data_IF_443215001645
#
_entry.id   IF_443215001645
#
_cell.length_a   1.000
_cell.length_b   1.000
_cell.length_c   1.000
_cell.angle_alpha   90.00
_cell.angle_beta   90.00
_cell.angle_gamma   90.00
#
_symmetry.space_group_name_H-M   'P 1'
#
loop_
_entity.id
_entity.type
_entity.pdbx_description
1 polymer ?
#
# COMPACT_ATOMS: atom_id res chain seq x y z
N UNK A 1 35.10 34.70 -31.63
CA UNK A 1 33.20 34.79 -31.67
C UNK A 1 32.10 33.76 -31.89
N UNK A 2 32.61 32.98 -33.06
CA UNK A 2 31.72 31.98 -33.46
C UNK A 2 31.72 30.77 -33.12
N UNK A 3 32.83 30.05 -32.23
CA UNK A 3 32.85 28.71 -31.77
C UNK A 3 31.66 28.92 -30.15
N UNK A 4 32.38 30.16 -29.88
CA UNK A 4 31.62 30.02 -27.76
C UNK A 4 29.32 29.75 -28.27
N UNK A 5 29.16 30.22 -29.48
CA UNK A 5 27.80 30.23 -29.93
C UNK A 5 27.30 28.96 -30.04
N UNK A 6 28.16 28.29 -30.47
CA UNK A 6 27.79 26.85 -31.21
C UNK A 6 27.48 25.68 -29.91
N UNK A 7 28.71 25.59 -29.06
CA UNK A 7 28.54 25.37 -27.34
C UNK A 7 27.34 25.44 -26.56
N UNK A 8 26.68 26.70 -26.45
CA UNK A 8 25.95 27.02 -25.93
C UNK A 8 24.47 26.07 -26.06
N UNK A 9 24.59 25.91 -27.80
CA UNK A 9 23.15 25.56 -28.28
C UNK A 9 23.25 24.22 -28.11
N UNK A 10 24.51 23.48 -27.88
CA UNK A 10 24.43 22.18 -28.00
C UNK A 10 24.38 22.09 -26.20
N UNK A 11 24.42 22.68 -25.45
CA UNK A 11 24.23 22.40 -23.85
C UNK A 11 22.89 22.42 -23.80
N UNK A 12 21.91 23.64 -24.04
CA UNK A 12 21.08 24.15 -23.83
C UNK A 12 19.97 22.96 -25.11
N UNK A 13 20.24 22.11 -26.06
CA UNK A 13 19.52 21.12 -26.10
C UNK A 13 19.43 19.87 -25.84
N UNK A 14 20.47 19.59 -24.93
CA UNK A 14 20.68 18.24 -24.39
C UNK A 14 19.56 18.93 -22.76
N UNK A 15 19.64 19.56 -22.36
CA UNK A 15 19.11 20.10 -21.10
C UNK A 15 17.34 20.03 -21.33
N UNK A 16 17.12 20.34 -22.47
CA UNK A 16 15.44 20.55 -22.85
C UNK A 16 15.14 18.69 -23.21
N UNK A 17 15.71 17.86 -23.95
CA UNK A 17 15.89 16.44 -23.75
C UNK A 17 15.68 15.68 -22.35
N UNK A 18 16.31 16.31 -21.25
CA UNK A 18 16.19 15.55 -20.04
C UNK A 18 14.89 16.37 -19.38
N UNK A 19 14.35 17.96 -20.13
CA UNK A 19 13.24 17.88 -19.07
C UNK A 19 11.87 17.38 -19.89
N UNK A 20 12.09 17.07 -21.31
CA UNK A 20 10.89 16.91 -22.20
C UNK A 20 10.76 14.80 -21.57
N UNK A 21 12.07 14.14 -21.25
CA UNK A 21 11.54 12.90 -20.61
C UNK A 21 11.26 12.58 -19.70
N UNK A 22 10.94 13.82 -18.68
CA UNK A 22 10.46 13.16 -17.27
C UNK A 22 8.75 13.02 -17.06
N UNK A 23 8.41 13.62 -18.35
CA UNK A 23 6.26 12.64 -18.41
C UNK A 23 6.46 11.42 -18.51
N UNK A 24 6.88 10.81 -17.35
CA UNK A 24 6.69 9.41 -16.49
C UNK A 24 5.37 9.39 -16.92
N UNK A 25 4.37 8.62 -17.73
CA UNK A 25 3.18 8.96 -17.74
C UNK A 25 2.42 7.91 -16.83
N UNK A 26 2.68 8.25 -15.85
CA UNK A 26 2.21 7.92 -14.66
C UNK A 26 0.86 7.52 -15.19
N UNK A 27 0.51 6.22 -15.75
CA UNK A 27 -0.90 5.75 -15.84
C UNK A 27 -1.75 5.96 -14.72
N UNK A 28 -2.76 6.65 -15.41
CA UNK A 28 -4.31 6.87 -14.09
C UNK A 28 -4.38 5.80 -13.06
N UNK A 29 -4.04 6.15 -12.09
CA UNK A 29 -4.60 4.40 -10.73
C UNK A 29 -6.34 4.38 -11.54
N UNK A 30 -6.63 3.27 -11.61
CA UNK A 30 -8.09 2.43 -11.90
C UNK A 30 -8.74 1.51 -10.93
N UNK A 31 -9.68 2.00 -10.44
CA UNK A 31 -10.39 1.07 -9.66
C UNK A 31 -10.40 -0.39 -10.71
N UNK A 32 -10.21 -1.71 -10.14
CA UNK A 32 -10.13 -3.25 -10.57
C UNK A 32 -11.60 -3.71 -10.06
N UNK A 33 -12.35 -4.66 -11.03
CA UNK A 33 -12.92 -4.92 -9.98
C UNK A 33 -12.79 -6.94 -10.33
N UNK A 34 -12.91 -7.77 -9.24
CA UNK A 34 -12.63 -8.98 -9.53
C UNK A 34 -14.32 -9.43 -9.56
N UNK A 35 -14.67 -10.11 -10.61
CA UNK A 35 -15.90 -10.79 -10.29
C UNK A 35 -17.18 -11.73 -9.79
N UNK A 36 -16.15 -11.99 -8.70
CA UNK A 36 -16.91 -13.06 -7.53
C UNK A 36 -15.99 -13.15 -5.81
N UNK A 37 -17.03 -13.25 -5.27
CA UNK A 37 -16.61 -13.06 -3.61
C UNK A 37 -15.04 -14.58 -3.22
N UNK A 38 -14.17 -14.48 -3.20
CA UNK A 38 -13.00 -15.28 -3.53
C UNK A 38 -12.87 -16.03 -2.21
N UNK A 39 -13.22 -15.62 -1.26
CA UNK A 39 -13.63 -15.93 0.36
C UNK A 39 -14.36 -16.03 1.03
N UNK A 40 -14.87 -16.91 1.36
CA UNK A 40 -15.95 -17.00 2.64
C UNK A 40 -15.66 -16.07 3.63
N UNK A 41 -16.89 -15.05 3.86
CA UNK A 41 -16.34 -14.26 4.83
C UNK A 41 -15.59 -13.01 4.87
N UNK A 42 -15.38 -12.75 3.75
CA UNK A 42 -14.42 -12.00 3.26
C UNK A 42 -14.53 -10.32 2.48
N UNK A 43 -15.26 -9.80 3.15
CA UNK A 43 -16.24 -8.66 1.99
C UNK A 43 -15.16 -8.09 1.33
N UNK A 44 -14.68 -7.71 0.13
CA UNK A 44 -14.21 -6.66 -0.64
C UNK A 44 -14.97 -5.35 -0.82
N UNK A 45 -14.43 -4.20 -0.07
CA UNK A 45 -14.72 -3.48 0.19
C UNK A 45 -14.54 -2.55 -1.44
N UNK A 46 -13.21 -2.51 -1.36
CA UNK A 46 -12.61 -1.77 -2.61
C UNK A 46 -11.30 -2.45 -3.23
N UNK A 47 -11.06 -2.09 -4.79
CA UNK A 47 -9.96 -2.77 -5.07
C UNK A 47 -9.22 -1.75 -6.18
N UNK A 48 -8.15 -1.34 -5.59
CA UNK A 48 -7.06 -0.59 -7.07
C UNK A 48 -5.65 -0.92 -7.14
N UNK A 49 -5.75 -0.65 -8.51
CA UNK A 49 -4.08 -0.42 -9.12
C UNK A 49 -3.78 0.85 -8.75
N UNK A 50 -2.48 1.29 -8.56
CA UNK A 50 -2.28 2.88 -8.16
C UNK A 50 -0.54 2.93 -8.51
N UNK A 51 -0.19 2.99 -9.23
CA UNK A 51 1.47 3.43 -9.67
C UNK A 51 2.02 4.04 -8.64
N UNK A 52 3.32 3.86 -8.44
CA UNK A 52 3.89 4.71 -7.48
C UNK A 52 4.46 5.62 -8.11
N UNK A 53 5.30 6.61 -7.09
CA UNK A 53 5.09 7.83 -7.43
C UNK A 53 6.65 8.00 -8.84
N UNK A 54 7.11 6.76 -8.97
CA UNK A 54 9.03 7.24 -9.45
C UNK A 54 8.42 6.16 -10.97
N UNK A 55 6.91 5.68 -10.94
CA UNK A 55 6.95 4.91 -12.16
C UNK A 55 7.79 3.57 -12.38
N UNK A 56 8.14 2.89 -10.61
CA UNK A 56 8.75 1.85 -10.70
C UNK A 56 7.69 0.43 -10.64
N UNK A 57 7.00 0.48 -9.90
CA UNK A 57 6.33 -0.72 -9.64
C UNK A 57 4.56 0.21 -9.72
N UNK A 58 4.11 -1.20 -9.73
CA UNK A 58 1.89 -1.11 -9.63
C UNK A 58 1.65 -1.81 -8.64
N UNK A 59 0.91 -0.98 -7.64
CA UNK A 59 0.50 -1.46 -6.81
C UNK A 59 -1.05 -2.17 -7.08
N UNK A 60 -1.69 -3.46 -6.33
CA UNK A 60 -2.63 -4.14 -6.20
C UNK A 60 -3.47 -3.98 -5.00
N UNK A 61 -4.13 -2.83 -4.77
CA UNK A 61 -4.54 -2.78 -3.62
C UNK A 61 -5.71 -3.60 -3.24
N UNK A 62 -6.24 -4.28 -1.86
CA UNK A 62 -7.48 -4.67 -1.82
C UNK A 62 -7.64 -4.17 -0.61
N UNK A 63 -9.06 -3.70 -0.59
CA UNK A 63 -9.20 -3.16 0.95
C UNK A 63 -10.49 -4.25 1.17
N UNK A 64 -10.59 -4.67 2.37
CA UNK A 64 -11.46 -5.51 2.84
C UNK A 64 -12.12 -5.57 4.37
N UNK A 65 -12.75 -6.03 4.95
CA UNK A 65 -13.37 -6.38 5.93
C UNK A 65 -13.30 -7.51 6.43
N UNK A 66 -12.78 -8.20 7.68
CA UNK A 66 -13.31 -9.77 7.90
C UNK A 66 -14.35 -9.74 8.61
N UNK A 67 -15.33 -10.69 7.85
CA UNK A 67 -17.01 -10.86 8.42
C UNK A 67 -16.86 -12.42 8.68
N UNK A 68 -16.01 -13.01 8.70
CA UNK A 68 -15.73 -14.52 8.69
C UNK A 68 -16.51 -14.57 11.02
N UNK A 69 -17.04 -14.04 11.46
CA UNK A 69 -17.20 -14.06 12.75
C UNK A 69 -16.25 -14.76 13.41
N UNK A 70 -14.91 -14.60 13.11
CA UNK A 70 -13.66 -14.91 13.86
C UNK A 70 -12.50 -14.22 13.56
N UNK A 71 -11.55 -14.39 14.67
CA UNK A 71 -10.55 -13.63 14.60
C UNK A 71 -9.52 -14.08 13.45
N UNK A 72 -9.11 -13.47 12.51
CA UNK A 72 -8.20 -14.69 11.71
C UNK A 72 -6.86 -13.77 11.33
N UNK A 73 -6.00 -15.09 11.01
CA UNK A 73 -4.67 -14.30 9.96
C UNK A 73 -5.10 -14.78 8.52
N UNK A 74 -4.44 -13.82 7.53
CA UNK A 74 -4.74 -14.26 6.21
C UNK A 74 -3.77 -13.24 5.54
N UNK A 75 -3.34 -14.50 4.50
CA UNK A 75 -2.45 -14.23 3.37
C UNK A 75 -3.03 -14.34 2.32
N UNK A 76 -2.67 -13.58 1.00
CA UNK A 76 -3.01 -12.92 -0.23
C UNK A 76 -2.04 -13.75 -1.29
N UNK A 77 -1.91 -14.62 -2.26
CA UNK A 77 -1.67 -14.32 -3.59
C UNK A 77 -1.90 -13.38 -4.61
N UNK A 78 -0.96 -12.40 -4.99
CA UNK A 78 -1.57 -11.39 -6.08
C UNK A 78 -0.93 -12.12 -7.54
N UNK A 79 -1.57 -12.18 -8.77
CA UNK A 79 -0.71 -12.66 -9.66
C UNK A 79 -1.44 -11.62 -10.89
N UNK A 80 -0.51 -11.18 -11.82
CA UNK A 80 -0.33 -10.61 -12.72
C UNK A 80 -0.68 -11.76 -14.57
N UNK A 81 -1.29 -11.40 -14.95
CA UNK A 81 -1.70 -12.59 -15.89
C UNK A 81 -1.26 -11.43 -17.98
N UNK A 82 -1.22 -12.37 -17.97
CA UNK A 82 -1.22 -12.32 -19.91
C UNK A 82 -2.67 -12.84 -20.54
N UNK A 83 -2.88 -12.16 -21.73
CA UNK A 83 -4.41 -12.01 -22.61
C UNK A 83 -4.72 -13.76 -23.03
N UNK A 84 -3.81 -14.69 -22.67
CA UNK A 84 -4.02 -16.13 -22.58
C UNK A 84 -4.02 -16.42 -21.41
N UNK A 85 -3.76 -15.94 -20.22
CA UNK A 85 -4.18 -16.07 -18.91
C UNK A 85 -2.85 -16.90 -18.00
N UNK A 86 -1.98 -16.58 -19.28
CA UNK A 86 -0.29 -16.87 -18.64
C UNK A 86 0.31 -16.13 -17.43
N UNK A 87 0.36 -16.51 -16.45
CA UNK A 87 1.27 -16.29 -14.84
C UNK A 87 2.63 -15.22 -15.82
N UNK A 88 2.35 -13.91 -16.15
CA UNK A 88 3.85 -12.87 -15.76
C UNK A 88 4.75 -12.65 -14.55
N UNK A 89 3.33 -12.50 -13.56
CA UNK A 89 4.27 -11.97 -12.08
C UNK A 89 3.16 -12.67 -10.92
N UNK A 90 4.15 -12.60 -9.83
CA UNK A 90 3.16 -13.63 -8.62
C UNK A 90 4.41 -12.57 -7.13
N UNK A 91 3.11 -12.40 -7.15
CA UNK A 91 3.57 -11.45 -5.28
C UNK A 91 2.42 -11.80 -4.12
N UNK A 92 3.36 -11.91 -2.82
CA UNK A 92 2.25 -12.45 -1.67
C UNK A 92 2.33 -11.50 -0.28
N UNK A 93 1.28 -11.14 0.54
CA UNK A 93 1.46 -10.29 1.52
C UNK A 93 0.44 -11.12 2.19
N UNK A 94 0.77 -10.94 3.77
CA UNK A 94 0.16 -11.67 4.58
C UNK A 94 -0.19 -10.53 5.80
N UNK A 95 -1.24 -10.81 6.92
CA UNK A 95 -1.60 -10.01 8.38
C UNK A 95 -1.49 -11.80 9.11
N UNK A 96 -1.07 -10.96 10.16
CA UNK A 96 -1.15 -11.94 11.24
C UNK A 96 -1.87 -12.17 12.25
N UNK A 97 -2.98 -11.04 12.23
CA UNK A 97 -3.84 -10.92 13.16
C UNK A 97 -4.76 -10.02 12.34
N UNK A 98 -6.10 -10.03 12.31
CA UNK A 98 -7.25 -8.81 11.58
C UNK A 98 -8.68 -9.48 12.45
N UNK A 99 -9.00 -8.63 13.17
CA UNK A 99 -10.53 -8.85 14.07
C UNK A 99 -11.43 -8.90 13.15
N UNK A 100 -12.35 -9.86 14.13
CA UNK A 100 -13.55 -10.12 13.04
C UNK A 100 -14.28 -8.26 13.19
N UNK A 101 -15.20 -8.04 12.37
CA UNK A 101 -15.63 -6.51 11.65
C UNK A 101 -14.34 -5.60 11.68
N UNK A 102 -13.09 -5.48 11.22
CA UNK A 102 -11.86 -4.72 10.61
C UNK A 102 -11.57 -4.87 9.83
N UNK A 103 -11.38 -3.48 9.12
CA UNK A 103 -11.17 -3.35 7.93
C UNK A 103 -9.69 -3.67 7.70
N UNK A 104 -9.19 -4.27 6.75
CA UNK A 104 -7.60 -4.42 6.63
C UNK A 104 -7.50 -4.16 5.04
N UNK A 105 -5.95 -4.11 4.67
CA UNK A 105 -5.41 -3.57 2.97
C UNK A 105 -4.32 -5.12 3.43
N UNK A 106 -4.83 -6.02 1.89
CA UNK A 106 -3.26 -6.66 1.10
C UNK A 106 -3.02 -5.79 0.44
N UNK A 107 -1.66 -6.31 -0.11
CA UNK A 107 -1.46 -5.57 -1.71
C UNK A 107 -0.16 -6.42 -2.01
N UNK A 108 -0.29 -6.23 -3.30
CA UNK A 108 0.85 -6.73 -4.32
C UNK A 108 1.41 -5.38 -4.81
N UNK A 109 2.73 -5.71 -5.08
CA UNK A 109 3.72 -4.53 -5.36
C UNK A 109 4.44 -5.94 -6.76
N UNK A 110 3.97 -5.06 -7.93
CA UNK A 110 3.95 -5.64 -9.12
C UNK A 110 5.88 -4.37 -9.66
N UNK A 111 7.11 -5.12 -10.13
CA UNK A 111 7.76 -4.15 -10.66
C UNK A 111 7.19 -3.91 -12.38
N UNK A 112 7.17 -2.52 -12.66
CA UNK A 112 6.46 -2.10 -13.88
C UNK A 112 7.17 -2.90 -15.10
N UNK A 113 8.06 -3.62 -14.83
CA UNK A 113 9.09 -4.28 -16.20
C UNK A 113 8.25 -5.54 -16.34
N UNK A 114 7.94 -6.22 -15.31
CA UNK A 114 7.06 -7.84 -14.80
C UNK A 114 5.63 -7.35 -15.61
N UNK A 115 5.13 -6.28 -16.07
CA UNK A 115 3.86 -5.66 -16.27
C UNK A 115 3.36 -5.72 -17.51
N UNK A 116 4.53 -5.86 -18.87
CA UNK A 116 4.53 -5.70 -20.03
C UNK A 116 3.55 -6.94 -20.55
N UNK A 117 2.48 -6.35 -21.33
CA UNK A 117 1.81 -7.22 -21.78
C UNK A 117 0.73 -7.84 -21.01
N UNK A 118 0.42 -7.27 -19.47
CA UNK A 118 -0.31 -7.46 -18.36
C UNK A 118 -1.75 -7.44 -19.33
N UNK A 119 -2.28 -8.23 -19.03
CA UNK A 119 -4.05 -8.29 -19.60
C UNK A 119 -5.02 -8.03 -18.00
N UNK A 120 -4.65 -8.94 -17.08
CA UNK A 120 -5.46 -9.65 -15.92
C UNK A 120 -4.96 -9.61 -14.49
N UNK A 121 -5.30 -8.66 -13.83
CA UNK A 121 -5.10 -8.97 -12.19
C UNK A 121 -5.80 -10.11 -11.50
N UNK A 122 -5.39 -10.88 -10.67
CA UNK A 122 -5.61 -12.05 -9.73
C UNK A 122 -5.34 -11.52 -8.56
N UNK A 123 -6.23 -12.36 -7.91
CA UNK A 123 -5.78 -12.67 -6.12
C UNK A 123 -6.54 -13.78 -5.70
N UNK A 124 -5.73 -14.84 -4.68
CA UNK A 124 -6.65 -15.40 -4.26
C UNK A 124 -6.01 -15.66 -2.32
N UNK A 125 -7.37 -15.85 -1.51
CA UNK A 125 -6.59 -15.82 -0.27
C UNK A 125 -6.66 -17.19 0.47
N UNK A 126 -5.62 -17.39 1.42
CA UNK A 126 -5.38 -18.33 2.75
C UNK A 126 -5.94 -17.65 3.83
N UNK A 127 -6.69 -18.35 4.64
CA UNK A 127 -7.56 -17.97 5.66
C UNK A 127 -7.32 -19.40 7.03
N UNK A 128 -6.62 -18.27 8.19
CA UNK A 128 -6.98 -19.33 9.41
C UNK A 128 -7.30 -18.65 10.56
N UNK A 129 -7.65 -19.27 11.57
CA UNK A 129 -8.27 -18.71 12.22
C UNK A 129 -7.10 -18.17 13.41
N UNK A 130 -7.24 -16.91 14.09
CA UNK A 130 -6.13 -16.99 15.25
C UNK A 130 -6.51 -16.51 16.29
N UNK A 131 -6.21 -16.52 17.65
CA UNK A 131 -5.91 -15.80 18.76
C UNK A 131 -4.98 -15.07 19.00
N UNK A 132 -3.70 -14.31 18.29
CA UNK A 132 -2.85 -13.42 18.20
C UNK A 132 -3.41 -11.67 17.63
N UNK A 133 -4.66 -11.49 18.04
CA UNK A 133 -4.74 -10.22 17.57
C UNK A 133 -4.55 -9.50 18.99
N UNK A 134 -4.03 -8.02 18.91
CA UNK A 134 -3.61 -7.14 20.10
C UNK A 134 -4.15 -5.45 19.75
N UNK A 135 -5.28 -5.55 19.14
CA UNK A 135 -6.13 -4.79 18.53
C UNK A 135 -6.64 -3.88 19.90
N UNK A 136 -6.70 -4.33 21.11
CA UNK A 136 -7.62 -4.07 22.27
C UNK A 136 -6.40 -3.16 22.89
N UNK A 137 -5.01 -3.87 22.68
CA UNK A 137 -4.02 -2.82 23.62
C UNK A 137 -3.22 -1.90 23.02
N UNK A 138 -3.60 -1.66 21.57
CA UNK A 138 -3.19 -0.46 20.15
C UNK A 138 -3.92 0.47 20.50
N UNK A 139 -3.64 1.62 20.39
CA UNK A 139 -4.63 2.88 19.84
C UNK A 139 -3.49 3.09 18.80
N UNK A 140 -3.73 3.77 17.59
CA UNK A 140 -3.06 4.45 16.60
C UNK A 140 -3.84 5.77 16.46
N UNK A 141 -3.46 6.35 16.17
CA UNK A 141 -3.64 8.50 16.08
C UNK A 141 -2.82 8.67 14.42
N UNK A 142 -3.84 9.72 13.75
CA UNK A 142 -3.32 10.27 12.72
C UNK A 142 -3.63 11.80 12.58
N UNK A 143 -2.28 12.09 12.36
CA UNK A 143 -2.56 13.44 12.64
C UNK A 143 -1.91 14.41 10.95
N UNK A 144 -2.71 14.49 10.52
CA UNK A 144 -2.71 14.98 8.97
C UNK A 144 -2.10 16.64 8.53
N UNK A 145 -1.20 17.02 8.19
CA UNK A 145 -1.17 18.46 7.76
C UNK A 145 -0.88 18.36 5.83
N UNK A 146 -0.92 19.76 5.20
CA UNK A 146 -1.07 19.90 4.42
C UNK A 146 0.87 19.34 3.73
N UNK A 147 1.69 18.73 4.39
CA UNK A 147 2.93 17.69 4.27
C UNK A 147 2.78 16.99 3.75
N UNK A 148 2.31 15.81 5.00
CA UNK A 148 2.25 15.08 5.09
C UNK A 148 1.27 14.14 6.55
N UNK A 149 0.72 13.02 6.25
CA UNK A 149 0.07 12.38 7.66
C UNK A 149 0.96 11.54 8.37
N UNK A 150 1.09 12.36 9.55
CA UNK A 150 1.81 11.17 10.70
C UNK A 150 0.86 10.46 11.35
N UNK A 151 1.55 9.40 11.39
CA UNK A 151 0.86 8.30 12.48
C UNK A 151 1.31 8.23 13.28
N UNK A 152 0.88 7.18 14.45
CA UNK A 152 1.68 7.32 15.67
C UNK A 152 0.57 5.60 16.24
N UNK A 153 1.31 5.31 17.19
CA UNK A 153 0.68 4.05 17.86
C UNK A 153 1.59 3.92 19.25
N UNK A 154 0.16 3.78 19.88
CA UNK A 154 0.91 3.52 21.25
C UNK A 154 0.52 2.08 22.52
N UNK A 155 1.45 1.26 22.35
CA UNK A 155 1.30 0.17 23.29
C UNK A 155 0.93 0.16 24.78
N UNK A 156 -0.23 0.11 25.11
CA UNK A 156 -1.04 -0.06 26.55
C UNK A 156 -0.96 -1.08 27.11
N UNK A 157 -0.28 -2.09 26.52
CA UNK A 157 0.24 -2.95 27.58
C UNK A 157 1.54 -3.24 27.87
N UNK A 158 1.60 -4.19 29.38
CA UNK A 158 2.91 -4.56 29.62
C UNK A 158 4.02 -4.91 29.14
N UNK A 159 3.37 -5.92 27.67
CA UNK A 159 4.41 -6.90 27.17
C UNK A 159 4.24 -6.48 25.28
N UNK A 160 5.66 -6.87 25.14
CA UNK A 160 5.67 -6.64 23.59
C UNK A 160 4.82 -7.78 22.85
N UNK A 161 4.54 -6.39 21.68
CA UNK A 161 4.17 -7.10 20.31
C UNK A 161 5.05 -7.15 19.33
N UNK A 162 4.53 -7.36 18.33
CA UNK A 162 5.17 -7.39 17.42
C UNK A 162 4.49 -5.93 16.93
N UNK A 163 5.52 -5.24 16.04
CA UNK A 163 5.47 -4.00 15.28
C UNK A 163 3.85 -3.87 14.72
N UNK A 164 3.20 -2.51 14.85
CA UNK A 164 2.30 -2.18 14.19
C UNK A 164 2.29 -1.63 12.39
N UNK A 165 1.72 -2.68 11.91
CA UNK A 165 1.57 -2.50 10.46
C UNK A 165 0.66 -1.54 10.08
N UNK A 166 0.69 -0.82 9.41
CA UNK A 166 -0.01 0.66 8.87
C UNK A 166 0.05 0.98 7.56
N UNK A 167 -1.25 0.73 6.84
CA UNK A 167 -1.42 0.57 5.53
C UNK A 167 -2.78 1.61 5.16
N UNK A 168 -1.85 2.84 3.59
CA UNK A 168 -2.63 4.10 3.52
C UNK A 168 -2.88 4.09 1.93
N UNK A 169 -4.12 4.06 1.56
CA UNK A 169 -4.73 4.51 0.47
C UNK A 169 -4.78 6.22 0.41
N UNK A 170 -3.83 6.29 -0.48
CA UNK A 170 -4.29 8.24 -0.55
C UNK A 170 -5.32 8.53 -2.05
N UNK A 171 -6.52 9.15 -1.61
CA UNK A 171 -7.41 9.22 -2.05
C UNK A 171 -7.58 10.86 -2.51
N UNK A 172 -8.41 11.26 -4.05
CA UNK A 172 -8.66 12.20 -4.89
C UNK A 172 -9.26 12.34 -5.49
N UNK A 173 -10.28 13.06 -5.24
CA UNK A 173 -12.02 12.83 -6.46
C UNK A 173 -12.04 11.73 -6.08
N UNK A 174 -12.57 10.92 -5.56
CA UNK A 174 -13.23 9.33 -4.93
C UNK A 174 -11.91 8.35 -5.79
N UNK A 175 -11.27 9.21 -6.56
CA UNK A 175 -10.39 8.01 -6.75
C UNK A 175 -8.67 7.59 -6.05
N UNK A 176 -8.01 6.58 -5.97
CA UNK A 176 -6.77 5.93 -4.86
C UNK A 176 -5.94 6.95 -5.97
N UNK A 177 -4.89 7.30 -5.26
CA UNK A 177 -3.76 7.95 -6.26
C UNK A 177 -2.26 7.71 -5.62
N UNK A 178 -2.30 7.72 -4.57
CA UNK A 178 -1.29 6.98 -3.49
C UNK A 178 -1.65 6.00 -2.47
N UNK A 179 -0.32 5.08 -2.37
CA UNK A 179 -0.37 3.95 -1.51
C UNK A 179 0.54 3.90 -0.89
N UNK A 180 0.85 3.71 0.71
CA UNK A 180 1.90 3.77 1.62
C UNK A 180 1.58 2.80 2.71
N UNK A 181 3.15 2.24 3.02
CA UNK A 181 2.42 1.47 4.00
C UNK A 181 3.88 1.90 5.11
N UNK A 182 3.92 1.87 6.46
CA UNK A 182 4.87 1.97 7.40
C UNK A 182 4.67 0.93 8.73
N UNK A 183 5.50 0.35 8.87
CA UNK A 183 5.81 -0.38 10.95
C UNK A 183 6.01 0.82 12.07
N UNK A 184 5.07 0.29 12.66
CA UNK A 184 5.58 1.30 13.82
C UNK A 184 6.29 0.27 14.68
N UNK A 185 7.79 0.34 15.34
CA UNK A 185 8.12 -0.57 16.30
C UNK A 185 9.14 0.25 17.08
N UNK A 186 9.73 -0.33 18.34
CA UNK A 186 10.88 0.05 18.57
C UNK A 186 11.43 -0.27 18.24
N UNK A 187 12.29 -1.66 17.58
CA UNK A 187 13.39 -2.12 17.15
C UNK A 187 12.51 -3.48 15.97
N UNK A 188 13.14 -3.29 15.01
CA UNK A 188 12.81 -4.39 14.49
C UNK A 188 11.38 -4.72 14.19
N UNK A 189 10.75 -5.49 14.36
CA UNK A 189 9.58 -5.80 14.71
C UNK A 189 8.61 -6.06 15.69
N UNK A 190 9.99 -5.48 16.82
CA UNK A 190 9.12 -5.14 18.29
C UNK A 190 8.99 -3.67 18.64
N UNK A 191 7.53 -3.82 19.03
CA UNK A 191 6.86 -2.92 20.09
C UNK A 191 6.41 -3.29 21.24
N UNK A 192 7.19 -2.12 22.30
CA UNK A 192 7.65 -2.59 23.42
C UNK A 192 6.38 -1.96 24.32
N UNK A 193 6.05 -3.19 25.11
CA UNK A 193 5.36 -2.87 26.20
C UNK A 193 5.24 -0.96 26.71
N UNK A 194 4.39 -0.04 26.65
CA UNK A 194 3.60 1.00 26.99
C UNK A 194 4.89 2.28 26.37
N UNK A 195 5.18 1.97 25.46
CA UNK A 195 5.73 3.05 24.11
C UNK A 195 4.81 3.49 23.13
N UNK A 196 5.43 4.46 22.84
CA UNK A 196 4.63 5.46 21.74
C UNK A 196 5.43 5.90 20.89
N UNK A 197 5.33 5.65 19.81
CA UNK A 197 6.29 6.01 18.05
C UNK A 197 5.28 6.34 17.29
N UNK A 198 6.23 6.94 16.62
CA UNK A 198 5.64 7.86 15.03
C UNK A 198 6.30 7.42 14.04
N UNK A 199 5.52 7.35 12.66
CA UNK A 199 6.07 7.46 11.45
C UNK A 199 5.15 8.29 10.30
N UNK A 200 6.04 8.89 9.31
CA UNK A 200 5.17 9.80 8.05
C UNK A 200 5.09 9.09 6.97
N UNK A 201 3.89 9.17 6.67
CA UNK A 201 3.12 7.99 5.65
C UNK A 201 2.53 9.66 4.75
N UNK A 202 2.65 9.42 3.51
CA UNK A 202 2.68 9.93 2.12
C UNK A 202 3.45 11.29 2.23
N UNK A 203 3.29 11.79 1.53
CA UNK A 203 3.85 13.15 0.80
C UNK A 203 3.28 14.00 0.25
N UNK A 204 3.25 15.58 0.15
CA UNK A 204 2.18 16.39 -0.53
C UNK A 204 0.66 16.15 -0.21
N UNK A 205 0.62 15.76 1.00
CA UNK A 205 -0.62 15.54 1.34
C UNK A 205 -2.01 16.54 1.01
N UNK A 206 -1.60 17.46 1.09
CA UNK A 206 -2.73 18.67 0.43
C UNK A 206 -3.05 18.39 -0.80
N UNK A 207 -2.78 17.52 -1.72
CA UNK A 207 -2.69 16.83 -3.17
C UNK A 207 -3.87 16.21 -3.10
N UNK A 208 -4.47 15.49 -1.46
CA UNK A 208 -5.10 14.48 -1.45
C UNK A 208 -6.26 15.15 -1.11
N UNK A 209 -7.39 14.27 -0.82
CA UNK A 209 -8.60 14.84 -0.37
C UNK A 209 -9.42 14.23 0.97
N UNK A 210 -8.83 12.81 0.93
CA UNK A 210 -9.42 11.73 2.05
C UNK A 210 -8.18 10.59 2.27
N UNK A 211 -7.90 9.71 2.65
CA UNK A 211 -7.01 8.79 2.92
C UNK A 211 -8.50 7.63 3.55
N UNK A 212 -8.19 5.89 3.39
CA UNK A 212 -8.39 4.68 3.94
C UNK A 212 -7.27 4.72 4.28
N UNK A 213 -7.35 4.73 6.22
CA UNK A 213 -5.86 3.85 6.55
C UNK A 213 -6.43 2.81 7.53
N UNK A 214 -5.79 1.40 7.35
CA UNK A 214 -5.86 0.71 8.19
C UNK A 214 -4.75 0.49 9.01
N UNK A 215 -5.23 -0.43 10.10
CA UNK A 215 -3.95 -1.20 10.59
C UNK A 215 -3.82 -2.18 11.74
N UNK A 216 -2.60 -3.35 11.56
CA UNK A 216 -2.83 -4.59 12.01
C UNK A 216 -1.80 -4.84 12.96
N UNK A 217 -2.16 -5.82 13.97
CA UNK A 217 -1.43 -6.28 15.11
C UNK A 217 -1.40 -7.37 15.78
N UNK A 218 -0.43 -7.75 16.45
CA UNK A 218 -0.20 -9.30 16.15
C UNK A 218 0.59 -9.30 17.96
N UNK A 219 0.08 -10.20 18.78
CA UNK A 219 1.22 -10.68 19.58
C UNK A 219 2.23 -11.11 18.97
N UNK A 220 3.58 -12.10 19.61
CA UNK A 220 4.42 -12.23 19.15
C UNK A 220 3.85 -13.70 19.12
#
# INVERSE_FOLDING_TARGET
MRKQFLSLVVTLGMSIVFLLNVNHCVAPSTVVYAAEEKAEGIKIDEEYLVPDIYGWSTYYILVATNETGEDIAISSDFVATDGNGNVLSKVHDYLDAVRNGQQFILYGQFLNEDLNGVADYDYSFDIRTTDKCSYSMISVDASHNDKYLEVSATNYSESDIQGVGVRTVFMKNGRAVGFDAVNIADYGYTFYGGSTNSQILGYNTKDYDNYILTYASARK
#
